data_IF_965277785883
#
_entry.id   IF_965277785883
#
_cell.length_a   1.000
_cell.length_b   1.000
_cell.length_c   1.000
_cell.angle_alpha   90.00
_cell.angle_beta   90.00
_cell.angle_gamma   90.00
#
_symmetry.space_group_name_H-M   'P 1'
#
loop_
_entity.id
_entity.type
_entity.pdbx_description
1 polymer ?
#
# COMPACT_ATOMS: atom_id res chain seq x y z
N UNK A 1 -27.07 -15.20 -9.32
CA UNK A 1 -26.80 -16.25 -8.65
C UNK A 1 -25.40 -17.44 -8.74
N UNK A 2 -25.56 -17.93 -9.63
CA UNK A 2 -24.49 -18.29 -10.40
C UNK A 2 -22.93 -18.19 -9.80
N UNK A 3 -22.90 -16.72 -10.30
CA UNK A 3 -21.66 -16.22 -10.40
C UNK A 3 -20.59 -15.86 -8.88
N UNK A 4 -21.98 -15.15 -7.90
CA UNK A 4 -21.79 -15.32 -6.40
C UNK A 4 -21.67 -16.77 -5.48
N UNK A 5 -22.35 -17.43 -6.12
CA UNK A 5 -22.02 -18.94 -5.70
C UNK A 5 -20.28 -19.50 -6.07
N UNK A 6 -20.30 -19.30 -7.11
CA UNK A 6 -18.65 -19.87 -7.72
C UNK A 6 -17.84 -19.18 -6.90
N UNK A 7 -17.80 -17.35 -7.16
CA UNK A 7 -16.74 -16.83 -6.33
C UNK A 7 -16.56 -17.39 -4.88
N UNK A 8 -17.72 -17.11 -4.17
CA UNK A 8 -17.68 -17.92 -2.63
C UNK A 8 -16.72 -19.61 -2.75
N UNK A 9 -17.48 -20.28 -3.42
CA UNK A 9 -17.00 -21.93 -3.30
C UNK A 9 -15.36 -22.05 -3.59
N UNK A 10 -15.06 -20.87 -4.43
CA UNK A 10 -13.49 -20.76 -5.11
C UNK A 10 -13.01 -20.20 -4.08
N UNK A 11 -13.05 -19.07 -3.44
CA UNK A 11 -12.53 -18.43 -2.48
C UNK A 11 -12.03 -18.84 -1.17
N UNK A 12 -13.55 -19.78 -0.60
CA UNK A 12 -12.98 -20.58 0.67
C UNK A 12 -12.32 -21.63 0.43
N UNK A 13 -12.32 -22.41 -0.90
CA UNK A 13 -11.53 -23.29 -1.35
C UNK A 13 -9.71 -22.98 -0.98
N UNK A 14 -9.85 -21.92 -1.97
CA UNK A 14 -8.43 -21.35 -2.29
C UNK A 14 -7.68 -20.91 -0.73
N UNK A 15 -8.50 -20.02 0.16
CA UNK A 15 -8.17 -19.60 1.03
C UNK A 15 -8.16 -20.68 2.51
N UNK A 16 -8.82 -21.77 2.23
CA UNK A 16 -8.42 -22.79 2.98
C UNK A 16 -7.06 -23.62 2.61
N UNK A 17 -6.94 -23.44 1.01
CA UNK A 17 -5.44 -23.87 0.86
C UNK A 17 -4.67 -23.43 1.22
N UNK A 18 -4.27 -22.28 1.14
CA UNK A 18 -3.75 -20.81 1.28
C UNK A 18 -3.35 -21.29 2.77
N UNK A 19 -4.43 -21.30 4.05
CA UNK A 19 -4.13 -21.16 5.53
C UNK A 19 -3.27 -22.49 5.82
N UNK A 20 -3.63 -23.65 4.89
CA UNK A 20 -2.51 -24.96 5.13
C UNK A 20 -1.77 -24.99 4.70
N UNK A 21 -1.45 -23.94 3.76
CA UNK A 21 -0.19 -24.69 3.45
C UNK A 21 1.02 -23.10 4.08
N UNK A 22 0.22 -22.08 4.63
CA UNK A 22 0.86 -21.06 5.86
C UNK A 22 1.32 -21.97 7.01
N UNK A 23 0.32 -22.62 7.53
CA UNK A 23 0.17 -23.87 8.67
C UNK A 23 1.65 -24.45 9.04
N UNK A 24 1.93 -25.02 7.40
CA UNK A 24 2.95 -25.99 7.16
C UNK A 24 4.04 -25.30 7.07
N UNK A 25 4.22 -23.49 6.70
CA UNK A 25 5.30 -23.16 6.33
C UNK A 25 5.74 -22.61 7.75
N UNK A 26 4.99 -21.91 8.34
CA UNK A 26 5.50 -21.35 9.73
C UNK A 26 6.81 -22.34 10.63
N UNK A 27 6.91 -24.15 10.12
CA UNK A 27 7.92 -24.55 10.75
C UNK A 27 8.94 -24.21 9.89
N UNK A 28 9.30 -23.45 8.78
CA UNK A 28 10.31 -23.09 7.85
C UNK A 28 10.49 -21.29 8.26
N UNK A 29 11.39 -21.07 9.20
CA UNK A 29 11.89 -19.71 9.27
C UNK A 29 12.54 -18.83 8.54
N UNK A 30 12.12 -18.86 7.03
CA UNK A 30 13.16 -18.23 6.19
C UNK A 30 12.94 -16.85 6.82
N UNK A 31 14.47 -16.44 6.89
CA UNK A 31 15.14 -15.43 6.98
C UNK A 31 15.29 -14.13 5.44
N UNK A 32 14.50 -14.56 4.84
CA UNK A 32 14.86 -14.08 3.59
C UNK A 32 13.34 -13.01 4.01
N UNK A 33 13.58 -11.50 3.52
CA UNK A 33 13.11 -10.03 3.62
C UNK A 33 13.69 -9.50 2.29
N UNK A 34 11.85 -9.36 1.91
CA UNK A 34 12.43 -8.24 0.21
C UNK A 34 12.13 -6.50 0.55
N UNK A 35 13.29 -6.07 0.57
CA UNK A 35 13.33 -4.59 0.67
C UNK A 35 12.11 -3.72 0.09
N UNK A 36 11.03 -3.01 1.25
CA UNK A 36 9.88 -2.68 0.30
C UNK A 36 10.41 -0.94 0.79
N UNK A 37 9.94 -0.22 -0.25
CA UNK A 37 9.55 1.61 0.06
C UNK A 37 7.75 1.57 0.33
N UNK A 38 7.82 1.89 1.53
CA UNK A 38 6.19 2.24 1.55
C UNK A 38 6.27 3.40 1.30
N UNK A 39 5.06 3.81 0.21
CA UNK A 39 5.01 5.51 0.22
C UNK A 39 3.70 5.36 0.69
N UNK A 40 3.30 6.81 1.08
CA UNK A 40 2.71 7.51 1.67
C UNK A 40 2.37 8.87 1.09
N UNK A 41 1.20 9.26 0.11
CA UNK A 41 0.79 9.87 -0.58
C UNK A 41 -0.30 10.89 0.01
N UNK A 42 0.16 12.17 0.87
CA UNK A 42 -0.87 13.24 1.86
C UNK A 42 -1.43 14.44 0.29
N UNK A 43 -2.62 15.10 1.19
CA UNK A 43 -3.35 16.25 0.62
C UNK A 43 -4.30 16.40 1.61
N UNK A 44 -3.59 17.15 2.74
CA UNK A 44 -4.78 17.78 3.41
C UNK A 44 -4.83 16.79 4.95
N UNK A 45 -4.04 16.22 5.22
CA UNK A 45 -3.95 14.90 6.46
C UNK A 45 -3.40 15.34 7.82
N UNK A 46 -3.33 16.33 8.26
CA UNK A 46 -2.39 16.89 9.51
C UNK A 46 -3.45 16.52 10.31
N UNK A 47 -4.32 15.70 10.47
CA UNK A 47 -4.98 15.06 11.43
C UNK A 47 -5.01 13.54 11.51
N UNK A 48 -4.43 12.83 10.54
CA UNK A 48 -4.16 11.64 10.33
C UNK A 48 -3.32 11.33 9.89
N UNK A 49 -2.04 11.81 9.65
CA UNK A 49 -0.90 11.36 8.85
C UNK A 49 0.36 10.82 9.73
N UNK A 50 0.17 11.73 11.46
CA UNK A 50 0.81 11.21 12.38
C UNK A 50 0.51 9.45 12.95
N UNK A 51 -0.32 9.35 13.14
CA UNK A 51 -1.35 8.14 13.55
C UNK A 51 -0.52 6.86 12.10
N UNK A 52 -1.19 7.36 11.08
CA UNK A 52 -0.39 6.66 9.85
C UNK A 52 0.84 6.16 10.12
N UNK A 53 1.67 7.09 10.21
CA UNK A 53 3.00 6.81 9.72
C UNK A 53 3.75 5.65 11.58
N UNK A 54 3.11 6.50 12.36
CA UNK A 54 3.32 5.16 13.79
C UNK A 54 2.48 4.06 13.58
N UNK A 55 1.99 3.87 12.92
CA UNK A 55 1.16 2.15 12.39
C UNK A 55 2.23 1.65 11.86
N UNK A 56 2.89 2.86 11.25
CA UNK A 56 3.78 1.91 9.72
C UNK A 56 5.08 1.72 10.57
N UNK A 57 5.62 2.47 11.76
CA UNK A 57 7.03 2.28 12.37
C UNK A 57 6.69 1.16 13.20
N UNK A 58 5.13 0.42 13.44
CA UNK A 58 4.90 -0.76 14.42
C UNK A 58 5.15 -2.12 13.54
N UNK A 59 5.04 -2.14 12.65
CA UNK A 59 4.95 -3.15 11.16
C UNK A 59 6.28 -3.97 11.67
N UNK A 60 5.90 -5.17 12.22
CA UNK A 60 7.01 -6.26 12.53
C UNK A 60 7.65 -7.06 11.45
N UNK A 61 8.48 -5.89 10.41
CA UNK A 61 9.62 -6.27 9.26
C UNK A 61 10.69 -5.74 9.27
N UNK A 62 11.41 -5.99 9.01
CA UNK A 62 13.13 -5.57 9.27
C UNK A 62 13.51 -4.71 8.38
N UNK A 63 13.53 -4.69 7.05
CA UNK A 63 14.20 -3.93 5.77
C UNK A 63 13.26 -3.30 4.92
N UNK A 64 12.52 -1.91 5.22
CA UNK A 64 11.56 -1.17 4.63
C UNK A 64 12.09 0.43 5.28
N UNK A 65 11.43 1.15 4.44
CA UNK A 65 11.45 2.68 4.33
C UNK A 65 10.22 3.31 4.35
N UNK A 66 10.10 4.47 4.44
CA UNK A 66 8.92 5.06 4.59
C UNK A 66 8.76 6.27 3.93
N UNK A 67 8.40 7.01 3.14
CA UNK A 67 8.17 7.85 2.24
C UNK A 67 6.97 8.28 1.93
N UNK A 68 6.64 9.60 2.64
CA UNK A 68 5.71 10.46 2.99
C UNK A 68 5.85 11.60 1.72
N UNK A 69 4.86 11.65 1.03
CA UNK A 69 4.60 12.85 -0.10
C UNK A 69 3.76 13.74 0.25
N UNK A 70 3.77 14.80 0.72
CA UNK A 70 3.20 15.97 0.65
C UNK A 70 2.96 16.95 -0.88
N UNK A 71 1.84 16.42 -1.06
CA UNK A 71 1.33 16.92 -2.63
C UNK A 71 0.39 18.27 -2.41
N UNK A 72 1.51 19.30 -1.92
CA UNK A 72 1.20 20.46 -1.98
C UNK A 72 0.46 21.30 -0.74
N UNK A 73 -0.13 20.40 0.03
CA UNK A 73 -1.18 20.47 1.45
C UNK A 73 -0.91 22.21 1.50
N UNK A 74 -2.30 22.34 2.20
CA UNK A 74 -2.33 23.70 2.22
C UNK A 74 -2.70 23.63 3.99
N UNK A 75 -2.93 22.92 4.79
CA UNK A 75 -2.70 22.70 6.42
C UNK A 75 -1.47 22.41 6.86
N UNK A 76 -1.29 21.46 7.99
CA UNK A 76 -0.08 21.44 8.99
C UNK A 76 0.56 20.21 8.88
N UNK A 77 -0.33 19.39 7.37
CA UNK A 77 0.68 18.46 7.19
C UNK A 77 2.09 17.79 7.05
N UNK A 78 2.82 18.80 6.43
CA UNK A 78 4.33 18.73 6.50
C UNK A 78 4.61 19.21 7.54
N UNK A 79 4.16 19.88 8.64
CA UNK A 79 4.80 20.63 10.26
C UNK A 79 4.44 19.39 11.37
N UNK A 80 2.94 18.67 11.06
CA UNK A 80 2.89 17.61 12.13
C UNK A 80 3.79 16.32 11.98
N UNK A 81 4.37 15.78 10.43
CA UNK A 81 5.43 14.93 9.91
C UNK A 81 6.80 15.36 10.69
N UNK A 82 7.20 16.62 10.33
CA UNK A 82 8.78 17.19 10.95
C UNK A 82 8.48 17.19 12.12
N UNK A 83 7.81 17.75 13.06
CA UNK A 83 7.89 18.02 14.88
C UNK A 83 7.74 17.05 15.14
N UNK A 84 6.89 15.77 14.47
CA UNK A 84 6.28 14.22 15.04
C UNK A 84 7.32 13.40 15.03
N UNK A 85 8.63 13.70 14.14
CA UNK A 85 9.22 12.54 14.05
C UNK A 85 10.70 13.31 13.83
N UNK A 86 10.98 14.65 14.23
CA UNK A 86 12.10 15.37 14.80
C UNK A 86 12.92 15.04 13.32
N UNK A 87 12.19 15.96 12.38
CA UNK A 87 12.86 15.69 10.80
C UNK A 87 13.66 16.68 10.44
N UNK A 88 14.88 16.42 9.25
CA UNK A 88 16.01 17.45 9.19
C UNK A 88 15.61 18.09 7.53
N UNK A 89 15.63 19.32 7.17
CA UNK A 89 16.25 19.62 6.13
C UNK A 89 17.32 19.33 5.42
N UNK A 90 17.18 18.26 3.89
CA UNK A 90 18.25 18.03 3.41
C UNK A 90 18.31 18.12 2.00
N UNK A 91 19.44 18.52 1.40
CA UNK A 91 19.64 18.68 -0.19
C UNK A 91 19.93 16.96 -0.82
N UNK A 92 18.83 16.54 -1.53
CA UNK A 92 19.13 15.03 -2.36
C UNK A 92 18.32 15.40 -3.26
N UNK A 93 18.86 15.18 -4.36
CA UNK A 93 18.56 15.07 -5.77
C UNK A 93 17.81 13.77 -5.51
N UNK A 94 16.52 13.97 -6.49
CA UNK A 94 15.57 12.64 -7.06
C UNK A 94 15.83 12.71 -8.30
N UNK A 95 16.27 11.35 -9.18
CA UNK A 95 16.17 11.34 -10.50
C UNK A 95 14.82 10.94 -10.92
N UNK A 96 14.16 11.47 -11.39
CA UNK A 96 13.25 11.96 -11.89
C UNK A 96 13.05 10.79 -13.68
N UNK A 97 12.71 9.46 -13.04
CA UNK A 97 12.13 8.31 -13.95
C UNK A 97 10.90 8.35 -14.69
N UNK A 98 10.14 8.37 -13.90
CA UNK A 98 8.49 8.73 -14.07
C UNK A 98 8.35 10.16 -13.54
N UNK A 99 7.92 11.21 -15.37
CA UNK A 99 7.32 12.38 -14.66
C UNK A 99 6.08 12.56 -13.39
N UNK A 100 6.60 14.02 -12.88
CA UNK A 100 5.92 14.04 -12.32
C UNK A 100 6.31 15.89 -11.61
N UNK A 101 5.27 16.56 -10.98
CA UNK A 101 5.41 18.02 -10.52
C UNK A 101 6.75 17.66 -9.49
N UNK A 102 7.15 19.21 -9.55
CA UNK A 102 8.68 19.28 -8.85
C UNK A 102 8.67 19.42 -7.18
N UNK A 103 9.68 19.08 -6.65
CA UNK A 103 9.58 18.90 -5.43
C UNK A 103 10.19 19.97 -4.40
N UNK A 104 9.84 20.49 -3.53
CA UNK A 104 9.78 21.92 -3.04
C UNK A 104 11.02 21.51 -1.89
N UNK A 105 10.90 20.75 -1.00
CA UNK A 105 11.90 20.21 0.35
C UNK A 105 11.52 18.73 0.50
N UNK A 106 13.12 18.35 0.97
CA UNK A 106 13.01 17.10 1.30
C UNK A 106 13.60 17.42 3.07
N UNK A 107 13.03 16.27 3.76
CA UNK A 107 13.25 16.33 5.17
C UNK A 107 13.08 14.84 5.22
N UNK A 108 14.48 14.26 6.37
CA UNK A 108 14.86 12.84 6.80
C UNK A 108 14.77 12.86 8.13
N UNK A 109 14.92 11.48 9.13
CA UNK A 109 14.67 11.48 10.20
C UNK A 109 16.22 10.92 10.28
N UNK A 110 17.00 11.55 11.31
CA UNK A 110 18.38 10.48 11.77
C UNK A 110 18.66 9.94 13.11
N UNK A 111 17.17 9.21 13.97
CA UNK A 111 17.46 8.43 14.85
C UNK A 111 16.33 7.63 14.68
N UNK A 112 15.91 7.36 13.53
CA UNK A 112 14.55 6.15 13.75
C UNK A 112 15.09 5.22 13.10
N UNK A 113 14.84 3.75 13.76
CA UNK A 113 15.34 2.74 13.25
C UNK A 113 15.28 2.25 11.34
N UNK A 114 13.90 2.72 11.50
CA UNK A 114 12.99 3.24 9.97
C UNK A 114 13.48 4.00 9.50
N UNK A 115 13.87 4.31 8.33
CA UNK A 115 14.39 5.91 7.68
C UNK A 115 12.98 6.42 7.40
N UNK A 116 12.45 7.70 7.67
CA UNK A 116 11.20 8.22 7.15
C UNK A 116 12.01 9.43 6.23
N UNK A 117 11.68 9.79 5.12
CA UNK A 117 11.41 10.36 4.03
C UNK A 117 10.04 11.46 4.09
N UNK A 118 10.27 12.59 4.42
CA UNK A 118 8.96 13.52 3.90
C UNK A 118 9.44 14.42 2.47
N UNK A 119 8.55 14.47 1.58
CA UNK A 119 9.01 15.14 0.20
C UNK A 119 7.65 15.81 0.00
N UNK A 120 7.70 17.39 0.21
CA UNK A 120 6.84 18.58 -0.29
C UNK A 120 7.03 18.80 -1.36
N UNK A 121 6.22 18.95 -2.36
CA UNK A 121 5.92 19.27 -3.84
C UNK A 121 4.89 19.97 -4.38
N UNK A 122 4.87 20.42 -5.04
CA UNK A 122 3.92 21.23 -5.91
C UNK A 122 2.45 20.16 -6.02
N UNK A 123 1.15 20.86 -6.03
CA UNK A 123 0.40 19.74 -6.13
C UNK A 123 0.00 19.14 -7.70
N UNK A 124 -0.10 17.64 -7.94
CA UNK A 124 -0.44 17.43 -8.79
C UNK A 124 -1.36 15.94 -9.02
N UNK A 125 -1.65 16.23 -7.70
CA UNK A 125 -2.84 15.23 -7.77
C UNK A 125 -2.03 13.52 -7.16
N UNK A 126 -3.01 12.55 -6.73
CA UNK A 126 -2.48 11.45 -5.67
C UNK A 126 -1.75 10.65 -6.62
N UNK A 127 -1.55 10.14 -7.98
CA UNK A 127 -1.00 9.71 -8.84
C UNK A 127 0.25 10.24 -9.13
N UNK A 128 0.38 11.78 -9.43
CA UNK A 128 1.48 12.44 -9.20
C UNK A 128 2.36 12.36 -8.35
N UNK A 129 1.73 12.33 -6.97
CA UNK A 129 2.26 12.03 -5.60
C UNK A 129 2.75 10.63 -5.39
N UNK A 130 2.11 9.73 -5.95
CA UNK A 130 3.00 8.04 -5.92
C UNK A 130 3.86 7.99 -7.26
N UNK A 131 3.59 8.67 -7.92
CA UNK A 131 5.05 8.90 -9.30
C UNK A 131 6.45 9.69 -8.46
N UNK A 132 6.17 10.65 -7.69
CA UNK A 132 7.40 11.21 -6.61
C UNK A 132 8.05 10.63 -6.13
N UNK A 133 7.13 9.83 -5.08
CA UNK A 133 7.36 8.42 -4.54
C UNK A 133 8.13 7.68 -4.63
N UNK A 134 7.74 6.95 -5.72
CA UNK A 134 8.62 5.64 -7.23
C UNK A 134 9.84 6.33 -7.06
N UNK A 135 10.12 7.52 -7.34
CA UNK A 135 11.50 8.08 -7.87
C UNK A 135 12.39 8.36 -7.30
N UNK A 136 11.89 8.72 -5.92
CA UNK A 136 12.41 8.51 -4.59
C UNK A 136 12.76 7.41 -3.90
N UNK A 137 11.92 6.24 -4.27
CA UNK A 137 12.63 5.11 -3.38
C UNK A 137 13.75 4.37 -3.89
N UNK A 138 14.00 3.82 -2.58
CA UNK A 138 15.28 3.56 -2.90
C UNK A 138 15.56 1.97 -3.18
N UNK A 139 14.06 0.92 -2.86
CA UNK A 139 14.21 -0.32 -2.87
C UNK A 139 13.43 -0.88 -4.02
N UNK A 140 13.84 -2.13 -4.41
CA UNK A 140 13.24 -2.94 -5.54
C UNK A 140 11.64 -2.97 -5.53
N UNK A 141 10.53 -2.92 -4.63
CA UNK A 141 9.53 -3.48 -4.68
C UNK A 141 9.13 -1.76 -3.58
N UNK A 142 7.32 -1.25 -4.47
CA UNK A 142 7.10 -0.63 -3.42
C UNK A 142 5.78 -0.93 -2.75
N UNK A 143 5.18 -0.35 -1.79
CA UNK A 143 4.10 -0.44 -1.25
C UNK A 143 3.28 0.55 -1.23
N UNK A 144 2.27 1.14 -1.95
CA UNK A 144 1.13 2.50 -1.59
C UNK A 144 0.66 1.52 -0.61
N UNK A 145 0.03 3.07 0.40
CA UNK A 145 -0.84 3.39 1.56
C UNK A 145 -1.32 4.62 1.41
N UNK A 146 -2.88 4.96 2.00
CA UNK A 146 -3.54 5.88 2.31
C UNK A 146 -3.14 6.69 2.94
N UNK A 147 -3.34 7.70 3.48
CA UNK A 147 -2.56 8.48 4.53
C UNK A 147 -3.31 8.54 5.85
N UNK A 148 -4.33 7.90 5.32
CA UNK A 148 -5.45 7.96 6.68
C UNK A 148 -5.86 5.91 7.05
N UNK A 149 -4.60 5.28 6.43
CA UNK A 149 -4.94 3.74 6.73
C UNK A 149 -3.95 3.51 7.24
N UNK A 150 -4.47 2.35 8.33
CA UNK A 150 -3.99 1.63 9.27
C UNK A 150 -3.28 0.24 9.40
N UNK A 151 -2.18 -0.16 9.09
CA UNK A 151 -1.89 -1.44 8.81
C UNK A 151 -1.69 -2.33 10.40
N UNK A 152 -1.81 -3.51 10.17
CA UNK A 152 -1.80 -4.33 10.82
C UNK A 152 -0.26 -4.58 11.09
N UNK A 153 0.32 -5.34 12.38
CA UNK A 153 1.76 -5.39 12.53
C UNK A 153 2.38 -6.54 11.34
N UNK A 154 1.73 -7.52 11.04
CA UNK A 154 1.73 -8.33 9.97
C UNK A 154 1.98 -8.50 8.76
N UNK A 155 1.29 -7.21 8.27
CA UNK A 155 0.83 -6.64 6.92
C UNK A 155 1.77 -6.66 6.04
N UNK A 156 2.84 -5.92 6.15
CA UNK A 156 4.26 -6.03 5.52
C UNK A 156 4.58 -7.75 5.07
N UNK A 157 4.94 -8.29 6.09
CA UNK A 157 5.06 -9.99 5.78
C UNK A 157 4.49 -10.85 5.11
N UNK A 158 2.83 -10.35 5.17
CA UNK A 158 2.07 -11.37 4.63
C UNK A 158 1.96 -10.73 2.95
N UNK A 159 2.14 -9.63 2.90
CA UNK A 159 1.78 -8.81 1.30
C UNK A 159 3.15 -9.32 0.40
N UNK A 160 4.38 -9.59 1.09
CA UNK A 160 5.81 -9.83 0.27
C UNK A 160 5.62 -11.53 0.26
N UNK A 161 5.09 -11.86 1.01
CA UNK A 161 4.90 -13.67 0.62
C UNK A 161 4.93 -14.11 -0.99
N UNK A 162 3.85 -13.71 -1.45
CA UNK A 162 3.34 -14.03 -2.66
C UNK A 162 4.68 -13.77 -3.89
N UNK A 163 5.52 -13.02 -3.61
CA UNK A 163 6.61 -12.59 -4.50
C UNK A 163 8.03 -13.46 -3.98
N UNK A 164 7.96 -13.90 -2.81
CA UNK A 164 8.58 -14.96 -2.26
C UNK A 164 8.82 -16.33 -2.87
N UNK A 165 7.57 -16.39 -3.52
CA UNK A 165 6.73 -17.85 -3.56
C UNK A 165 7.49 -17.98 -5.42
N UNK A 166 7.42 -16.71 -5.69
CA UNK A 166 7.18 -17.24 -7.44
C UNK A 166 7.70 -15.50 -8.10
N UNK A 167 9.17 -15.65 -9.04
CA UNK A 167 9.41 -14.62 -9.25
C UNK A 167 8.16 -13.79 -10.64
N UNK A 168 7.43 -14.37 -10.78
CA UNK A 168 6.48 -14.40 -11.82
C UNK A 168 5.69 -13.29 -11.05
N UNK A 169 5.35 -13.28 -9.19
CA UNK A 169 5.00 -11.90 -8.85
C UNK A 169 5.76 -10.52 -9.41
N UNK A 170 4.51 -9.77 -10.03
CA UNK A 170 4.90 -8.11 -10.13
C UNK A 170 4.09 -7.47 -9.41
N UNK A 171 2.87 -7.75 -8.50
CA UNK A 171 2.14 -6.91 -7.96
C UNK A 171 1.02 -7.87 -6.95
N UNK A 172 0.98 -7.00 -6.10
CA UNK A 172 0.08 -8.10 -5.11
C UNK A 172 -1.25 -7.02 -4.30
N UNK A 173 -2.08 -7.17 -4.18
CA UNK A 173 -2.94 -6.58 -3.74
C UNK A 173 -3.42 -7.25 -2.12
N UNK A 174 -3.17 -6.61 -1.03
CA UNK A 174 -3.85 -6.72 -0.03
C UNK A 174 -5.75 -6.38 0.51
N UNK A 175 -5.90 -7.07 1.55
CA UNK A 175 -7.13 -7.03 1.58
C UNK A 175 -7.40 -6.10 2.94
N UNK A 176 -8.30 -5.00 2.52
CA UNK A 176 -9.06 -4.00 3.00
C UNK A 176 -10.13 -3.72 3.76
N UNK A 177 -9.97 -3.45 4.85
CA UNK A 177 -11.70 -3.18 5.51
C UNK A 177 -11.88 -2.06 6.02
N UNK A 178 -13.18 -1.75 6.46
CA UNK A 178 -13.18 0.12 7.31
C UNK A 178 -13.47 0.23 8.44
N UNK A 179 -12.55 0.27 8.74
CA UNK A 179 -12.27 0.69 10.31
C UNK A 179 -13.57 1.11 11.03
N UNK A 180 -14.89 1.12 10.18
CA UNK A 180 -15.72 1.48 11.44
C UNK A 180 -16.08 0.20 12.29
N UNK A 181 -16.35 0.09 13.27
CA UNK A 181 -16.13 -1.21 14.44
C UNK A 181 -14.98 -1.78 15.00
N UNK A 182 -14.35 -0.86 14.46
CA UNK A 182 -12.47 -1.44 14.74
C UNK A 182 -12.37 -1.11 15.65
N UNK A 183 -11.94 -1.28 16.92
CA UNK A 183 -10.94 -1.07 18.20
C UNK A 183 -9.52 -1.14 17.81
N UNK A 184 -9.23 0.36 18.04
CA UNK A 184 -7.53 0.21 17.37
C UNK A 184 -6.73 1.04 18.64
N UNK A 185 -5.87 0.31 18.88
CA UNK A 185 -4.71 0.64 20.35
C UNK A 185 -3.43 0.55 19.73
N UNK A 186 -2.53 2.08 19.49
CA UNK A 186 -1.23 1.80 19.43
C UNK A 186 -0.92 1.59 18.29
N UNK A 187 -2.03 2.00 16.84
CA UNK A 187 -2.39 1.53 15.29
C UNK A 187 -2.12 -0.58 15.20
N UNK A 188 -2.45 -0.90 16.07
CA UNK A 188 -2.92 -2.48 16.46
C UNK A 188 -4.62 -2.43 16.15
N UNK A 189 -5.33 -3.37 15.20
CA UNK A 189 -6.60 -3.88 15.37
C UNK A 189 -6.74 -4.41 16.20
N UNK A 190 -7.18 -4.17 18.10
CA UNK A 190 -7.28 -5.46 18.42
C UNK A 190 -8.85 -6.16 18.53
N UNK A 191 -9.96 -5.32 17.54
CA UNK A 191 -10.85 -6.49 17.71
C UNK A 191 -11.59 -5.61 16.47
N UNK A 192 -12.67 -6.28 16.21
CA UNK A 192 -13.50 -6.14 15.20
C UNK A 192 -14.60 -6.24 14.87
N UNK A 193 -15.67 -5.71 15.13
CA UNK A 193 -17.06 -5.40 15.56
C UNK A 193 -18.19 -5.01 14.28
N UNK A 194 -18.88 -6.06 14.06
CA UNK A 194 -20.05 -5.18 12.55
C UNK A 194 -20.52 -4.00 13.33
N UNK A 195 -20.25 -2.86 13.08
CA UNK A 195 -20.63 -1.45 12.98
C UNK A 195 -22.87 -1.72 13.36
N UNK A 196 -22.89 -1.37 14.22
CA UNK A 196 -24.72 -0.95 14.39
C UNK A 196 -25.24 0.05 13.56
N UNK A 197 -24.17 0.48 12.83
CA UNK A 197 -25.06 1.51 11.65
C UNK A 197 -25.36 0.21 10.35
N UNK A 198 -26.57 0.27 9.89
CA UNK A 198 -26.69 -0.71 8.85
C UNK A 198 -26.24 -0.52 7.61
N UNK A 199 -25.87 0.75 7.07
CA UNK A 199 -25.06 1.29 6.00
C UNK A 199 -23.80 0.90 6.28
N UNK A 200 -22.81 1.35 7.43
CA UNK A 200 -22.00 0.62 7.79
C UNK A 200 -21.74 -0.74 7.17
N UNK A 201 -22.44 -1.81 8.27
CA UNK A 201 -22.58 -3.25 7.55
C UNK A 201 -22.82 -3.86 6.32
N UNK A 202 -23.70 -2.73 5.54
CA UNK A 202 -23.76 -3.12 3.94
C UNK A 202 -22.55 -2.86 3.53
N UNK A 203 -21.20 -1.78 3.71
CA UNK A 203 -20.12 -1.85 3.56
C UNK A 203 -19.32 -2.15 3.87
N UNK A 204 -19.12 -2.84 4.88
CA UNK A 204 -18.40 -4.00 5.54
C UNK A 204 -18.55 -5.25 4.79
N UNK A 205 -19.73 -5.82 4.44
CA UNK A 205 -20.26 -7.11 3.51
C UNK A 205 -19.67 -6.99 2.20
N UNK A 206 -19.74 -5.19 1.27
CA UNK A 206 -19.49 -5.08 0.19
C UNK A 206 -17.81 -5.68 -0.31
N UNK A 207 -17.29 -4.86 0.53
CA UNK A 207 -15.68 -4.93 0.86
C UNK A 207 -15.11 -6.34 1.19
N UNK A 208 -15.43 -7.05 2.37
CA UNK A 208 -16.17 -8.58 2.22
C UNK A 208 -15.79 -9.47 1.01
N UNK A 209 -17.06 -8.76 0.06
CA UNK A 209 -17.47 -9.81 -0.30
C UNK A 209 -16.42 -9.45 -2.11
N UNK A 210 -16.37 -8.00 -2.38
CA UNK A 210 -15.23 -7.57 -3.11
C UNK A 210 -13.44 -8.46 -3.09
N UNK A 211 -13.11 -8.39 -1.71
CA UNK A 211 -11.94 -9.08 -1.49
C UNK A 211 -11.57 -10.35 -1.18
N UNK A 212 -12.47 -11.28 -0.69
CA UNK A 212 -12.72 -12.72 -0.13
C UNK A 212 -13.24 -13.12 -1.47
N UNK A 213 -14.16 -12.64 -2.39
CA UNK A 213 -14.71 -13.61 -2.71
C UNK A 213 -14.38 -13.42 -4.20
N UNK A 214 -14.52 -11.93 -4.96
CA UNK A 214 -14.57 -11.75 -6.75
C UNK A 214 -13.40 -11.66 -6.81
N UNK A 215 -12.12 -11.24 -5.89
CA UNK A 215 -10.91 -10.67 -6.45
C UNK A 215 -10.03 -12.25 -6.19
N UNK A 216 -10.46 -13.22 -5.27
CA UNK A 216 -9.78 -14.74 -5.18
C UNK A 216 -9.97 -15.13 -6.39
N UNK A 217 -11.36 -15.09 -7.17
CA UNK A 217 -11.82 -15.86 -8.19
C UNK A 217 -11.32 -15.56 -9.65
N UNK A 218 -10.97 -14.00 -9.90
CA UNK A 218 -10.58 -13.42 -11.11
C UNK A 218 -8.84 -13.74 -10.49
N UNK A 219 -8.14 -13.98 -9.35
CA UNK A 219 -6.74 -14.05 -9.84
C UNK A 219 -6.44 -15.51 -10.26
N UNK A 220 -7.52 -16.26 -9.99
CA UNK A 220 -7.32 -17.92 -10.70
C UNK A 220 -7.46 -17.74 -12.07
N UNK A 221 -7.22 -16.83 -12.37
CA UNK A 221 -7.70 -16.62 -14.37
C UNK A 221 -6.44 -15.56 -14.88
N UNK A 222 -5.56 -15.28 -14.05
CA UNK A 222 -4.69 -13.92 -13.86
C UNK A 222 -5.90 -12.82 -14.65
N UNK A 223 -6.69 -12.52 -13.82
CA UNK A 223 -7.92 -11.75 -14.40
C UNK A 223 -7.74 -10.51 -13.54
N UNK A 224 -7.12 -10.38 -12.58
CA UNK A 224 -7.60 -9.36 -11.23
C UNK A 224 -6.55 -7.91 -12.33
N UNK A 225 -7.98 -7.38 -12.79
CA UNK A 225 -7.23 -5.47 -12.81
C UNK A 225 -7.64 -4.42 -12.26
N UNK A 226 -7.91 -4.75 -10.87
CA UNK A 226 -7.35 -3.45 -9.97
C UNK A 226 -6.77 -4.17 -8.53
N UNK A 227 -5.55 -3.26 -8.19
CA UNK A 227 -5.06 -3.66 -7.11
C UNK A 227 -5.21 -2.53 -6.48
N UNK A 228 -5.68 -2.14 -5.15
CA UNK A 228 -6.35 -0.67 -4.17
C UNK A 228 -5.11 -0.30 -4.19
N UNK A 229 -4.95 1.44 -4.38
CA UNK A 229 -4.16 2.11 -4.05
C UNK A 229 -4.11 2.63 -2.70
N UNK A 230 -4.60 2.10 -1.75
CA UNK A 230 -4.83 2.08 -0.17
C UNK A 230 -3.86 0.73 0.16
N UNK A 231 -3.27 -0.07 -0.50
CA UNK A 231 -2.68 -1.26 -0.03
C UNK A 231 -2.20 -2.30 -1.31
N UNK A 232 -1.18 -1.95 -1.84
CA UNK A 232 -0.64 -2.56 -3.36
C UNK A 232 0.77 -2.23 -3.26
N UNK A 233 1.61 -3.67 -3.33
CA UNK A 233 2.64 -4.25 -3.29
C UNK A 233 2.80 -4.08 -5.03
N UNK A 234 4.08 -3.31 -5.65
CA UNK A 234 4.76 -3.61 -6.94
C UNK A 234 5.91 -3.73 -7.10
N UNK A 235 6.48 -4.33 -8.09
CA UNK A 235 7.39 -4.06 -8.60
C UNK A 235 8.42 -2.92 -9.27
N UNK A 236 8.93 -2.54 -8.78
CA UNK A 236 9.68 -0.30 -8.96
C UNK A 236 9.59 -0.70 -10.27
N UNK A 237 10.93 -1.85 -10.90
CA UNK A 237 11.61 -1.25 -12.48
C UNK A 237 10.36 -1.68 -13.51
N UNK A 238 9.39 -2.57 -13.13
CA UNK A 238 8.03 -2.94 -14.24
C UNK A 238 7.37 -1.39 -14.24
N UNK A 239 6.91 -1.16 -12.88
CA UNK A 239 6.36 0.48 -13.04
C UNK A 239 7.03 1.51 -13.64
N UNK A 240 8.15 1.69 -13.43
CA UNK A 240 9.07 2.95 -14.00
C UNK A 240 8.46 2.62 -15.88
N UNK A 241 9.03 1.32 -16.10
CA UNK A 241 9.09 1.07 -17.66
C UNK A 241 7.98 0.75 -18.10
N UNK A 242 6.72 0.90 -17.29
CA UNK A 242 5.04 1.11 -17.87
C UNK A 242 4.63 2.19 -17.71
N UNK A 243 5.85 3.71 -17.44
CA UNK A 243 5.59 4.95 -17.32
C UNK A 243 4.92 5.43 -16.30
N UNK A 244 4.55 4.82 -14.90
CA UNK A 244 4.01 4.57 -13.79
C UNK A 244 2.61 5.10 -13.67
N UNK A 245 2.25 5.52 -12.92
CA UNK A 245 0.66 6.15 -12.45
C UNK A 245 0.15 7.22 -13.68
N UNK A 246 -0.56 7.53 -14.28
CA UNK A 246 -1.22 8.33 -15.21
C UNK A 246 -2.62 9.50 -14.38
N UNK A 247 -2.15 10.68 -14.50
CA UNK A 247 -2.45 11.48 -13.81
C UNK A 247 -3.93 12.12 -14.36
N UNK A 248 -4.12 12.14 -15.89
CA UNK A 248 -5.20 12.30 -16.55
C UNK A 248 -6.41 10.97 -16.28
N UNK A 249 -6.14 10.52 -15.00
CA UNK A 249 -7.29 9.18 -15.77
C UNK A 249 -8.00 9.37 -14.09
N UNK A 250 -9.05 8.91 -14.03
CA UNK A 250 -10.73 8.71 -12.62
C UNK A 250 -9.78 7.87 -12.08
N UNK A 251 -9.57 6.38 -12.32
CA UNK A 251 -8.64 5.51 -12.00
C UNK A 251 -7.38 4.93 -12.13
N UNK A 252 -6.91 5.25 -11.39
CA UNK A 252 -4.94 5.27 -11.41
C UNK A 252 -4.92 3.90 -11.32
N UNK A 253 -5.36 3.37 -10.06
CA UNK A 253 -5.02 2.32 -9.70
C UNK A 253 -5.70 1.23 -10.76
N UNK A 254 -6.39 1.12 -11.17
CA UNK A 254 -7.01 0.25 -12.37
C UNK A 254 -6.15 0.22 -13.79
N UNK A 255 -5.95 1.44 -14.41
CA UNK A 255 -5.07 2.31 -15.28
C UNK A 255 -3.89 1.09 -15.03
N UNK A 256 -3.30 1.52 -14.13
CA UNK A 256 -1.68 0.72 -13.86
C UNK A 256 -1.95 -1.09 -14.05
N UNK A 257 -2.35 -1.37 -13.35
CA UNK A 257 -2.34 -2.43 -13.47
C UNK A 257 -2.64 -2.92 -14.77
N UNK A 258 -3.75 -2.47 -15.55
CA UNK A 258 -4.43 -3.40 -16.95
C UNK A 258 -2.93 -2.95 -17.67
N UNK A 259 -2.36 -1.52 -17.51
CA UNK A 259 -0.76 -1.39 -17.86
C UNK A 259 0.09 -1.97 -18.16
N UNK A 260 0.41 -2.02 -16.86
CA UNK A 260 1.41 -3.93 -16.30
C UNK A 260 0.82 -4.99 -17.42
N UNK A 261 -0.36 -5.24 -16.79
CA UNK A 261 -0.87 -6.63 -17.82
C UNK A 261 -0.27 -6.24 -19.52
N UNK A 262 -0.35 -5.14 -19.95
CA UNK A 262 -0.18 -5.14 -20.94
C UNK A 262 1.60 -5.38 -21.31
N UNK A 263 2.27 -4.80 -20.55
CA UNK A 263 3.17 -4.37 -21.06
C UNK A 263 4.23 -5.48 -20.76
N UNK A 264 3.50 -6.19 -19.98
CA UNK A 264 4.63 -7.99 -19.51
C UNK A 264 3.83 -8.86 -20.66
N UNK A 265 2.91 -8.75 -21.51
CA UNK A 265 2.44 -9.90 -22.90
C UNK A 265 3.34 -9.65 -23.96
N UNK A 266 3.86 -8.24 -24.07
CA UNK A 266 4.64 -8.20 -24.73
C UNK A 266 6.12 -8.24 -24.84
#
# INVERSE_FOLDING_TARGET
ASFLFLSVTVGSSTLYAAKRRNALKNELSNEYYVPVSVIVPAYNEEVTIEATIRSLLALDYKLYEIIVVDDGSSDGTSRVVQQAFGMQKIDRPIQQRILCKPQEAIYETRSQKVPITLIRKQNGGKADALNMGINASSYPYFLCIDADSVLQSDSLEKIVRPVLESDHVIAVGGTIRPCNGAEIEQGHVIRYRMPDNLIACMQVLEYDRSFLASRILFDQFNGNIIISGAFGLFQKNLVINAGGYDHNTMGEDMELVVKLHVFCRE
#
